data_IF_263910165375
#
_entry.id   IF_263910165375
#
_cell.length_a   1.000
_cell.length_b   1.000
_cell.length_c   1.000
_cell.angle_alpha   90.00
_cell.angle_beta   90.00
_cell.angle_gamma   90.00
#
_symmetry.space_group_name_H-M   'P 1'
#
loop_
_entity.id
_entity.type
_entity.pdbx_description
1 polymer ?
#
# COMPACT_ATOMS: atom_id res chain seq x y z
N UNK A 1 20.98 -28.52 10.30
CA UNK A 1 20.54 -28.49 9.22
C UNK A 1 19.41 -27.77 8.74
N UNK A 2 19.77 -26.56 8.24
CA UNK A 2 18.46 -25.26 7.73
C UNK A 2 18.51 -25.43 6.46
N UNK A 3 17.54 -26.54 5.66
CA UNK A 3 16.84 -26.84 4.41
C UNK A 3 16.36 -25.75 3.77
N UNK A 4 16.98 -25.25 3.45
CA UNK A 4 16.07 -23.72 2.64
C UNK A 4 15.16 -24.56 1.65
N UNK A 5 13.79 -24.13 2.43
CA UNK A 5 12.88 -24.67 1.13
C UNK A 5 12.60 -23.49 0.10
N UNK A 6 13.17 -24.14 -1.27
CA UNK A 6 12.83 -23.15 -2.16
C UNK A 6 11.45 -23.15 -2.96
N UNK A 7 10.68 -22.82 -1.84
CA UNK A 7 9.50 -22.23 -2.00
C UNK A 7 9.47 -21.09 -2.92
N UNK A 8 8.17 -21.34 -3.60
CA UNK A 8 7.84 -20.37 -5.14
C UNK A 8 8.47 -18.84 -3.96
N UNK A 9 9.36 -17.99 -4.94
CA UNK A 9 10.02 -16.50 -4.19
C UNK A 9 8.66 -16.07 -4.69
N UNK A 10 8.07 -16.25 -5.55
CA UNK A 10 6.72 -15.23 -5.65
C UNK A 10 5.68 -16.04 -6.09
N UNK A 11 4.13 -15.68 -5.23
CA UNK A 11 3.11 -15.83 -6.29
C UNK A 11 2.56 -15.27 -6.65
N UNK A 12 2.32 -15.57 -8.01
CA UNK A 12 1.02 -14.83 -9.02
C UNK A 12 -0.75 -15.25 -8.37
N UNK A 13 -1.14 -14.28 -8.01
CA UNK A 13 -2.39 -14.47 -7.66
C UNK A 13 -3.58 -14.22 -8.80
N UNK A 14 -3.70 -14.00 -10.08
CA UNK A 14 -4.38 -13.99 -11.01
C UNK A 14 -3.42 -13.24 -12.60
N UNK A 15 -3.85 -14.16 -13.26
CA UNK A 15 -3.15 -14.24 -14.78
C UNK A 15 -1.80 -14.31 -14.59
N UNK A 16 -1.16 -14.39 -15.92
CA UNK A 16 0.54 -15.13 -15.97
C UNK A 16 1.40 -14.01 -16.20
N UNK A 17 2.49 -13.92 -15.52
CA UNK A 17 3.29 -12.90 -15.66
C UNK A 17 4.89 -13.76 -16.58
N UNK A 18 4.74 -12.93 -17.47
CA UNK A 18 5.69 -13.13 -18.26
C UNK A 18 7.79 -13.09 -17.92
N UNK A 19 8.31 -13.76 -18.11
CA UNK A 19 9.93 -13.56 -17.63
C UNK A 19 10.03 -12.37 -17.39
N UNK A 20 10.04 -10.90 -18.53
CA UNK A 20 10.57 -10.26 -18.24
C UNK A 20 10.33 -8.98 -17.27
N UNK A 21 8.31 -9.79 -16.95
CA UNK A 21 7.96 -8.70 -15.69
C UNK A 21 8.09 -9.35 -14.74
N UNK A 22 8.56 -10.44 -14.48
CA UNK A 22 9.25 -11.00 -13.06
C UNK A 22 10.58 -10.28 -12.70
N UNK A 23 11.15 -10.73 -14.14
CA UNK A 23 13.07 -9.89 -13.68
C UNK A 23 12.83 -8.09 -13.39
N UNK A 24 12.21 -7.41 -14.05
CA UNK A 24 11.70 -6.32 -13.78
C UNK A 24 11.10 -6.12 -12.26
N UNK A 25 10.18 -6.92 -11.71
CA UNK A 25 9.93 -7.03 -10.28
C UNK A 25 11.40 -7.27 -9.34
N UNK A 26 12.26 -8.54 -9.51
CA UNK A 26 13.47 -8.78 -8.94
C UNK A 26 14.15 -7.74 -8.52
N UNK A 27 14.57 -7.03 -9.92
CA UNK A 27 15.60 -5.60 -10.01
C UNK A 27 14.97 -4.86 -9.58
N UNK A 28 13.88 -4.60 -9.09
CA UNK A 28 13.29 -3.28 -8.38
C UNK A 28 13.09 -3.82 -6.59
N UNK A 29 12.83 -4.97 -6.63
CA UNK A 29 13.20 -5.48 -5.17
C UNK A 29 14.78 -5.45 -4.75
N UNK A 30 15.74 -5.94 -5.56
CA UNK A 30 17.41 -5.85 -5.26
C UNK A 30 17.65 -4.50 -5.11
N UNK A 31 16.93 -3.40 -5.82
CA UNK A 31 17.22 -1.67 -5.58
C UNK A 31 17.02 -1.18 -4.75
N UNK A 32 15.72 -1.85 -4.19
CA UNK A 32 14.81 -1.35 -2.67
C UNK A 32 15.51 -1.89 -1.81
N UNK A 33 16.15 -3.10 -1.48
CA UNK A 33 16.94 -3.73 -0.25
C UNK A 33 18.21 -2.80 -0.46
N UNK A 34 18.62 -2.86 -1.29
CA UNK A 34 20.12 -1.68 -1.40
C UNK A 34 19.77 -0.37 -0.91
N UNK A 35 19.18 0.21 -1.31
CA UNK A 35 18.46 1.48 -0.71
C UNK A 35 18.37 1.78 0.90
N UNK A 36 17.76 0.63 1.45
CA UNK A 36 17.44 0.56 2.78
C UNK A 36 18.69 0.77 3.44
N UNK A 37 19.78 0.26 2.86
CA UNK A 37 21.19 0.63 4.01
C UNK A 37 21.94 2.16 4.12
N UNK A 38 21.19 2.83 3.32
CA UNK A 38 21.24 4.27 3.01
C UNK A 38 20.52 5.46 4.70
N UNK A 39 21.28 5.85 5.60
CA UNK A 39 20.44 6.28 6.28
C UNK A 39 19.53 7.03 6.55
N UNK A 40 18.34 6.85 6.42
CA UNK A 40 17.23 7.35 5.68
C UNK A 40 17.00 8.29 6.66
N UNK A 41 17.59 9.86 5.95
CA UNK A 41 17.12 11.28 6.30
C UNK A 41 15.18 10.99 6.45
N UNK A 42 15.20 11.35 7.45
CA UNK A 42 13.96 11.14 8.17
C UNK A 42 12.87 11.41 7.01
N UNK A 43 12.53 10.05 6.37
CA UNK A 43 11.07 10.23 5.62
C UNK A 43 9.96 10.96 6.47
N UNK A 44 9.60 12.29 6.22
CA UNK A 44 8.91 12.74 6.80
C UNK A 44 7.43 11.94 6.93
N UNK A 45 7.04 11.12 8.34
CA UNK A 45 5.89 9.91 7.66
C UNK A 45 4.72 10.54 7.04
N UNK A 46 4.85 10.38 5.09
CA UNK A 46 3.77 10.53 4.69
C UNK A 46 2.62 9.47 4.90
N UNK A 47 1.87 9.52 6.03
CA UNK A 47 0.55 9.45 6.85
C UNK A 47 -0.18 9.01 5.34
N UNK A 48 -0.74 7.97 4.99
CA UNK A 48 -1.24 8.06 4.01
C UNK A 48 -3.03 8.43 4.04
N UNK A 49 -3.22 9.80 3.85
CA UNK A 49 -4.46 10.46 3.40
C UNK A 49 -5.67 8.77 3.03
N UNK A 50 -5.66 7.83 3.14
CA UNK A 50 -6.44 7.12 3.32
C UNK A 50 -7.16 7.53 4.30
N UNK A 51 -8.45 7.98 4.18
CA UNK A 51 -10.02 8.26 5.17
C UNK A 51 -9.70 6.44 5.75
N UNK A 52 -10.20 6.79 7.37
CA UNK A 52 -10.55 5.47 7.91
C UNK A 52 -11.92 5.36 7.57
N UNK A 53 -12.11 4.34 6.72
CA UNK A 53 -13.46 4.37 6.42
C UNK A 53 -14.54 4.39 6.81
N UNK A 54 -13.91 3.75 8.62
CA UNK A 54 -14.83 3.64 9.71
C UNK A 54 -14.70 5.20 10.51
N UNK A 55 -14.49 6.15 9.84
CA UNK A 55 -14.77 7.47 10.37
C UNK A 55 -15.72 8.40 9.36
N UNK A 56 -15.57 7.73 8.18
CA UNK A 56 -16.48 8.11 7.01
C UNK A 56 -17.77 8.14 7.31
N UNK A 57 -18.68 9.45 7.37
CA UNK A 57 -20.47 9.37 7.47
C UNK A 57 -20.63 8.24 6.30
N UNK A 58 -21.39 7.30 6.72
CA UNK A 58 -21.92 6.28 5.61
C UNK A 58 -22.25 7.33 4.20
N UNK A 59 -22.19 5.73 3.51
CA UNK A 59 -22.32 5.76 1.98
C UNK A 59 -24.19 6.46 1.73
N UNK A 60 -24.52 7.24 1.36
CA UNK A 60 -26.02 7.92 1.03
C UNK A 60 -26.91 6.80 0.77
N UNK A 61 -26.41 6.23 -0.03
CA UNK A 61 -27.40 5.20 -0.72
C UNK A 61 -26.93 4.00 -1.53
N UNK A 62 -27.37 2.64 -2.02
CA UNK A 62 -27.07 1.41 -2.84
C UNK A 62 -26.29 2.05 -3.82
N UNK A 63 -26.32 2.47 -4.82
CA UNK A 63 -25.51 2.98 -5.90
C UNK A 63 -24.31 4.27 -5.51
N UNK A 64 -24.01 5.33 -3.89
CA UNK A 64 -23.00 5.89 -4.12
C UNK A 64 -22.18 5.33 -3.42
N UNK A 65 -21.03 5.69 -3.78
CA UNK A 65 -19.49 4.90 -3.73
C UNK A 65 -18.81 6.26 -3.02
N UNK A 66 -19.17 7.68 -3.22
CA UNK A 66 -18.48 8.31 -2.50
C UNK A 66 -19.14 9.00 -0.72
N UNK A 67 -18.03 8.86 -0.25
CA UNK A 67 -18.34 9.32 1.45
C UNK A 67 -18.50 10.98 1.44
N UNK A 68 -19.37 11.64 1.92
CA UNK A 68 -19.42 12.73 2.59
C UNK A 68 -18.85 13.37 3.55
N UNK A 69 -18.04 14.16 3.45
CA UNK A 69 -17.14 14.64 4.95
C UNK A 69 -17.92 15.79 5.18
N UNK A 70 -19.16 16.02 6.20
CA UNK A 70 -19.40 17.30 6.69
C UNK A 70 -18.27 17.57 7.74
N UNK A 71 -17.69 18.77 7.63
CA UNK A 71 -16.78 19.74 8.26
C UNK A 71 -17.84 19.99 9.56
N UNK A 72 -17.78 19.49 10.95
CA UNK A 72 -18.27 20.03 12.02
C UNK A 72 -17.73 21.54 12.04
N UNK A 73 -19.15 21.72 12.01
CA UNK A 73 -19.49 23.24 12.32
C UNK A 73 -18.87 23.55 13.79
N UNK A 74 -17.64 24.28 13.82
CA UNK A 74 -17.21 25.16 15.12
C UNK A 74 -17.91 26.01 15.59
N UNK A 75 -19.08 25.57 16.81
CA UNK A 75 -19.40 26.59 17.50
C UNK A 75 -18.43 27.51 18.55
N UNK A 76 -18.24 28.61 17.97
CA UNK A 76 -17.47 29.21 18.85
C UNK A 76 -18.61 30.23 19.46
N UNK A 77 -18.66 29.93 20.64
CA UNK A 77 -19.12 31.15 21.87
C UNK A 77 -18.41 31.61 22.69
#
# INVERSE_FOLDING_TARGET
MTTTDTGSLLRVTKGSATPEELAALVVVLLARTRATTRPRNEIRRHHPHWRRLERALGHRGPRSWRSETRPAARHTG
#
